data_IF_575288142587
#
_entry.id   IF_575288142587
#
_cell.length_a   1.000
_cell.length_b   1.000
_cell.length_c   1.000
_cell.angle_alpha   90.00
_cell.angle_beta   90.00
_cell.angle_gamma   90.00
#
_symmetry.space_group_name_H-M   'P 1'
#
loop_
_entity.id
_entity.type
_entity.pdbx_description
1 polymer ?
#
# COMPACT_ATOMS: atom_id res chain seq x y z
N UNK A 1 22.07 31.49 5.99
CA UNK A 1 21.18 30.65 5.67
C UNK A 1 22.14 29.28 5.39
N UNK A 2 22.47 28.80 5.42
CA UNK A 2 23.11 27.08 5.52
C UNK A 2 22.77 26.74 4.06
N UNK A 3 22.51 26.72 2.91
CA UNK A 3 22.51 25.88 1.45
C UNK A 3 22.76 24.58 1.72
N UNK A 4 21.42 23.86 1.81
CA UNK A 4 21.85 22.14 1.88
C UNK A 4 21.96 21.73 0.50
N UNK A 5 23.05 21.59 -0.13
CA UNK A 5 23.24 21.18 -1.73
C UNK A 5 22.99 19.41 -1.27
N UNK A 6 21.68 18.84 -1.75
CA UNK A 6 21.71 17.39 -1.75
C UNK A 6 21.73 17.05 -3.26
N UNK A 7 22.94 16.46 -3.88
CA UNK A 7 23.00 15.89 -4.70
C UNK A 7 22.54 14.43 -5.11
N UNK A 8 21.24 14.29 -5.21
CA UNK A 8 20.32 12.95 -5.39
C UNK A 8 20.92 12.70 -6.66
N UNK A 9 22.23 11.78 -6.35
CA UNK A 9 22.65 10.90 -7.39
C UNK A 9 21.57 10.04 -7.86
N UNK A 10 21.04 10.18 -9.54
CA UNK A 10 20.28 9.18 -10.36
C UNK A 10 21.51 8.49 -11.42
N UNK A 11 21.50 7.60 -11.30
CA UNK A 11 22.18 6.73 -11.73
C UNK A 11 21.67 6.16 -13.12
N UNK A 12 21.51 6.70 -13.83
CA UNK A 12 20.58 6.52 -15.14
C UNK A 12 21.66 5.45 -15.73
N UNK A 13 20.73 4.15 -16.11
CA UNK A 13 21.04 3.06 -17.17
C UNK A 13 21.58 3.41 -18.30
N UNK A 14 23.03 4.16 -18.45
CA UNK A 14 23.34 3.91 -20.30
C UNK A 14 24.49 3.10 -20.19
N UNK A 15 24.23 2.09 -21.07
CA UNK A 15 25.47 1.49 -21.89
C UNK A 15 26.61 0.51 -20.90
N UNK A 16 26.48 -0.78 -20.64
CA UNK A 16 27.17 -1.85 -19.89
C UNK A 16 28.89 -1.62 -20.34
N UNK A 17 29.11 -1.31 -19.12
CA UNK A 17 30.81 -0.48 -18.80
C UNK A 17 30.99 -0.90 -17.59
N UNK A 18 32.60 -0.68 -16.89
CA UNK A 18 32.63 -0.35 -15.42
C UNK A 18 32.73 0.50 -15.48
N UNK A 19 32.58 2.04 -16.08
CA UNK A 19 32.85 3.17 -15.54
C UNK A 19 33.51 3.62 -14.76
N UNK A 20 34.79 3.47 -14.77
CA UNK A 20 35.84 3.47 -13.45
C UNK A 20 36.21 4.94 -13.41
N UNK A 21 36.68 5.99 -14.36
CA UNK A 21 36.81 7.33 -14.91
C UNK A 21 36.06 8.29 -14.28
N UNK A 22 34.49 7.48 -14.19
CA UNK A 22 33.14 8.30 -13.56
C UNK A 22 33.19 7.90 -12.21
N UNK A 23 33.06 6.49 -11.97
CA UNK A 23 33.37 6.50 -10.63
C UNK A 23 34.27 6.94 -9.90
N UNK A 24 35.41 7.15 -10.20
CA UNK A 24 36.39 7.76 -9.37
C UNK A 24 36.28 9.49 -9.32
N UNK A 25 35.57 9.92 -10.33
CA UNK A 25 35.23 11.01 -10.29
C UNK A 25 34.03 11.77 -9.27
N UNK A 26 33.18 10.58 -8.91
CA UNK A 26 32.18 10.93 -8.32
C UNK A 26 32.80 10.53 -6.49
N UNK A 27 33.38 9.26 -6.50
CA UNK A 27 33.79 9.25 -5.62
C UNK A 27 34.72 10.55 -5.21
N UNK A 28 35.65 11.36 -5.65
CA UNK A 28 36.47 12.56 -5.14
C UNK A 28 35.98 13.50 -5.27
N UNK A 29 34.24 13.72 -5.72
CA UNK A 29 33.02 14.76 -5.81
C UNK A 29 32.88 14.61 -4.03
N UNK A 30 32.32 13.16 -3.53
CA UNK A 30 31.76 12.70 -2.37
C UNK A 30 33.05 13.60 -1.28
N UNK A 31 34.45 13.00 -1.21
CA UNK A 31 35.43 13.02 -0.72
C UNK A 31 35.21 14.90 -0.12
N UNK A 32 35.09 15.81 -1.33
CA UNK A 32 35.25 17.27 -1.75
C UNK A 32 34.00 18.20 -1.08
N UNK A 33 32.37 16.96 -0.78
CA UNK A 33 31.66 17.87 0.07
C UNK A 33 31.38 17.78 1.15
N UNK A 34 31.12 18.76 1.85
CA UNK A 34 30.84 19.39 2.93
C UNK A 34 32.26 18.11 3.84
N UNK A 35 32.35 17.61 4.74
CA UNK A 35 33.36 16.78 5.50
C UNK A 35 34.09 15.74 5.16
N UNK A 36 33.25 15.13 3.85
CA UNK A 36 33.53 14.29 2.83
C UNK A 36 33.85 13.12 3.37
N UNK A 37 33.21 12.71 5.18
CA UNK A 37 33.57 11.39 5.53
C UNK A 37 31.80 10.54 5.91
N UNK A 38 30.66 11.32 5.31
CA UNK A 38 29.74 10.61 5.68
C UNK A 38 28.91 10.78 4.26
N UNK A 39 28.08 9.30 4.21
CA UNK A 39 27.41 9.24 3.12
C UNK A 39 26.22 8.85 3.04
N UNK A 40 25.22 9.57 2.80
CA UNK A 40 23.44 8.89 3.14
C UNK A 40 22.94 8.21 2.16
N UNK A 41 22.58 6.96 2.79
CA UNK A 41 22.64 5.41 1.61
C UNK A 41 21.25 4.99 1.94
N UNK A 42 20.64 4.40 0.86
CA UNK A 42 19.21 3.63 0.95
C UNK A 42 19.84 2.36 1.22
N UNK A 43 20.05 1.70 2.52
CA UNK A 43 20.78 0.72 2.74
C UNK A 43 20.42 -0.30 2.73
N UNK A 44 18.85 -1.08 2.69
CA UNK A 44 18.00 -1.82 1.78
C UNK A 44 18.51 -2.31 0.12
N UNK A 45 18.65 -0.99 -0.47
CA UNK A 45 18.58 -1.36 -1.56
C UNK A 45 20.03 -1.72 -2.49
N UNK A 46 19.36 -2.54 -2.82
CA UNK A 46 20.82 -3.60 -3.82
C UNK A 46 20.14 -4.36 -5.16
N UNK A 47 20.61 -3.38 -6.47
CA UNK A 47 20.55 -3.39 -7.25
C UNK A 47 21.49 -4.31 -8.03
N UNK A 48 21.08 -4.90 -8.62
CA UNK A 48 22.31 -6.15 -9.68
C UNK A 48 22.60 -5.26 -10.96
N UNK A 49 24.08 -5.74 -11.61
CA UNK A 49 24.45 -5.75 -12.77
C UNK A 49 25.78 -5.46 -12.61
N UNK A 50 26.13 -5.05 -13.53
CA UNK A 50 27.84 -4.70 -13.68
C UNK A 50 28.45 -3.62 -13.12
N UNK A 51 27.73 -2.10 -13.91
CA UNK A 51 27.98 -0.93 -12.98
C UNK A 51 27.67 -0.78 -11.56
N UNK A 52 26.34 -1.25 -10.98
CA UNK A 52 26.48 -1.16 -9.60
C UNK A 52 27.81 -2.15 -9.36
N UNK A 53 27.90 -3.32 -9.43
CA UNK A 53 29.33 -4.11 -8.67
C UNK A 53 30.31 -3.44 -9.00
N UNK A 54 30.69 -2.65 -9.86
CA UNK A 54 31.73 -2.02 -10.06
C UNK A 54 31.79 -0.54 -9.06
N UNK A 55 30.53 0.02 -9.03
CA UNK A 55 30.16 1.00 -8.21
C UNK A 55 30.51 0.69 -6.45
N UNK A 56 29.95 -0.62 -6.05
CA UNK A 56 30.17 -0.89 -4.83
C UNK A 56 31.61 -0.89 -4.65
N UNK A 57 32.27 -1.80 -5.30
CA UNK A 57 33.63 -2.40 -5.19
C UNK A 57 34.65 -1.34 -4.75
N UNK A 58 34.26 0.17 -6.18
CA UNK A 58 35.06 1.46 -6.02
C UNK A 58 34.60 2.08 -4.37
N UNK A 59 33.33 2.20 -4.47
CA UNK A 59 32.76 2.91 -2.97
C UNK A 59 33.31 2.30 -1.73
N UNK A 60 33.50 1.02 -1.86
CA UNK A 60 33.62 0.70 -0.86
C UNK A 60 35.33 0.81 -0.22
N UNK A 61 36.30 0.72 -1.02
CA UNK A 61 37.18 1.24 -0.46
C UNK A 61 37.86 2.72 0.25
N UNK A 62 36.47 3.06 -0.05
CA UNK A 62 36.76 4.78 0.90
C UNK A 62 36.28 4.99 2.37
N UNK A 63 36.14 3.87 2.97
CA UNK A 63 35.70 3.62 4.07
C UNK A 63 34.90 4.96 4.76
N UNK A 64 33.89 5.31 3.84
CA UNK A 64 33.04 6.25 4.32
C UNK A 64 31.95 5.50 5.25
N UNK A 65 31.51 6.63 6.01
CA UNK A 65 30.64 6.28 7.15
C UNK A 65 28.89 6.59 6.82
N UNK A 66 28.48 5.63 6.28
CA UNK A 66 27.51 5.20 5.68
C UNK A 66 26.17 5.11 6.55
N UNK A 67 25.33 6.34 6.29
CA UNK A 67 23.93 6.54 7.09
C UNK A 67 22.92 6.59 6.34
N UNK A 68 22.45 4.95 6.74
CA UNK A 68 20.62 5.04 6.02
C UNK A 68 19.60 6.20 6.22
N UNK A 69 19.47 7.06 5.01
CA UNK A 69 18.45 8.33 4.96
C UNK A 69 17.04 7.49 4.25
N UNK A 70 16.38 6.47 4.77
CA UNK A 70 15.22 5.95 3.66
C UNK A 70 14.41 6.86 4.54
N UNK A 71 14.07 6.87 5.36
CA UNK A 71 13.19 7.28 6.65
C UNK A 71 13.21 8.97 6.34
N UNK A 72 14.19 9.35 6.23
CA UNK A 72 13.94 10.98 6.14
C UNK A 72 14.01 11.23 5.10
N UNK A 73 14.22 10.78 3.52
CA UNK A 73 13.67 10.75 2.43
C UNK A 73 12.04 10.80 2.24
N UNK A 74 11.29 9.59 3.16
CA UNK A 74 10.32 9.11 3.03
C UNK A 74 9.44 9.78 3.83
N UNK A 75 9.85 10.64 4.69
CA UNK A 75 9.61 11.84 5.30
C UNK A 75 9.06 13.32 4.52
N UNK A 76 10.45 13.78 4.05
CA UNK A 76 10.34 14.42 3.04
C UNK A 76 9.12 14.57 1.83
N UNK A 77 9.34 13.59 0.93
CA UNK A 77 8.23 12.97 0.28
C UNK A 77 6.94 12.33 0.43
N UNK A 78 6.60 12.43 1.82
CA UNK A 78 5.35 12.10 2.13
C UNK A 78 4.15 13.24 2.03
N UNK A 79 4.44 14.20 2.08
CA UNK A 79 3.92 15.83 1.47
C UNK A 79 3.98 15.68 -0.49
N UNK A 80 2.34 15.66 -0.66
CA UNK A 80 2.29 16.03 -2.00
C UNK A 80 1.97 17.04 -2.17
N UNK A 81 2.44 17.62 -3.55
CA UNK A 81 1.76 18.88 -4.25
C UNK A 81 0.63 18.49 -4.78
N UNK A 82 -0.16 19.61 -5.21
CA UNK A 82 -1.43 19.16 -6.05
C UNK A 82 -1.57 18.86 -7.61
N UNK A 83 -0.49 18.84 -7.83
CA UNK A 83 -0.09 17.80 -8.88
C UNK A 83 0.45 16.54 -8.98
N UNK A 84 0.56 16.09 -7.58
CA UNK A 84 0.70 14.57 -6.92
C UNK A 84 -0.35 14.53 -6.72
N UNK A 85 -1.20 14.98 -6.22
CA UNK A 85 -2.50 14.56 -5.17
C UNK A 85 -3.34 14.43 -6.89
N UNK A 86 -3.43 14.84 -7.85
CA UNK A 86 -3.99 14.52 -9.14
C UNK A 86 -3.62 13.40 -9.67
N UNK A 87 -2.31 12.89 -9.55
CA UNK A 87 -1.93 11.83 -10.53
C UNK A 87 -2.67 10.60 -9.28
N UNK A 88 -2.58 11.02 -8.07
CA UNK A 88 -3.12 10.40 -6.88
C UNK A 88 -4.57 9.88 -6.86
N UNK A 89 -5.20 10.51 -7.08
CA UNK A 89 -6.92 10.51 -7.58
C UNK A 89 -6.93 10.25 -9.04
N UNK A 90 -6.29 10.04 -10.18
CA UNK A 90 -6.45 9.20 -10.93
C UNK A 90 -6.29 7.78 -11.12
N UNK A 91 -5.20 7.40 -9.98
CA UNK A 91 -4.87 6.18 -9.73
C UNK A 91 -5.88 5.65 -8.73
N UNK A 92 -6.62 6.33 -7.69
CA UNK A 92 -7.37 5.92 -6.80
C UNK A 92 -9.09 5.91 -7.75
N UNK A 93 -9.72 6.43 -8.91
CA UNK A 93 -10.36 6.35 -9.70
C UNK A 93 -10.36 5.09 -10.68
N UNK A 94 -9.13 4.66 -11.03
CA UNK A 94 -9.21 3.62 -11.82
C UNK A 94 -9.27 2.69 -11.26
N UNK A 95 -9.04 2.70 -9.74
CA UNK A 95 -8.69 1.29 -8.27
C UNK A 95 -10.29 1.09 -8.39
N UNK A 96 -10.84 2.03 -8.18
CA UNK A 96 -12.65 1.91 -8.00
C UNK A 96 -13.24 1.44 -9.39
N UNK A 97 -12.90 2.10 -10.41
CA UNK A 97 -13.42 1.54 -11.51
C UNK A 97 -13.18 0.06 -11.90
N UNK A 98 -11.77 0.03 -11.99
CA UNK A 98 -11.79 -1.39 -12.31
C UNK A 98 -11.94 -2.58 -10.93
N UNK A 99 -12.38 -2.20 -9.71
CA UNK A 99 -13.32 -2.87 -8.67
C UNK A 99 -14.38 -3.18 -9.42
N UNK A 100 -15.07 -2.28 -9.32
CA UNK A 100 -16.97 -1.46 -9.57
C UNK A 100 -17.52 -2.43 -11.06
N UNK A 101 -16.19 -1.79 -12.08
CA UNK A 101 -16.61 -2.13 -13.36
C UNK A 101 -15.91 -3.23 -13.93
N UNK A 102 -15.40 -4.40 -13.50
CA UNK A 102 -14.89 -5.29 -13.45
C UNK A 102 -14.95 -6.25 -12.58
N UNK A 103 -13.89 -6.01 -11.83
CA UNK A 103 -13.73 -7.12 -10.80
C UNK A 103 -15.04 -7.79 -10.28
N UNK A 104 -16.16 -6.38 -9.40
CA UNK A 104 -17.33 -6.75 -8.79
C UNK A 104 -18.39 -7.73 -10.30
N UNK A 105 -18.24 -7.09 -11.08
CA UNK A 105 -19.16 -7.48 -11.71
C UNK A 105 -18.76 -9.33 -12.27
N UNK A 106 -17.49 -9.65 -12.28
CA UNK A 106 -17.00 -10.98 -12.35
C UNK A 106 -17.32 -11.85 -11.74
N UNK A 107 -17.26 -11.38 -10.54
CA UNK A 107 -17.44 -12.22 -9.26
C UNK A 107 -18.90 -12.43 -8.46
N UNK A 108 -19.84 -11.50 -9.23
CA UNK A 108 -21.06 -11.35 -9.61
C UNK A 108 -21.68 -12.35 -10.44
N UNK A 109 -21.17 -12.37 -11.09
CA UNK A 109 -21.30 -13.23 -12.57
C UNK A 109 -21.10 -15.17 -12.33
N UNK A 110 -19.92 -15.07 -11.33
CA UNK A 110 -19.40 -16.17 -11.20
C UNK A 110 -20.43 -17.11 -9.65
N UNK A 111 -20.84 -16.42 -9.14
CA UNK A 111 -21.66 -16.61 -8.10
C UNK A 111 -23.10 -16.89 -8.69
N UNK A 112 -23.28 -16.07 -9.47
CA UNK A 112 -25.00 -15.95 -9.61
C UNK A 112 -25.09 -17.71 -10.88
N UNK A 113 -23.93 -17.99 -11.52
CA UNK A 113 -23.76 -18.91 -12.68
C UNK A 113 -22.96 -20.50 -11.59
N UNK A 114 -22.93 -20.41 -10.50
CA UNK A 114 -22.33 -21.23 -9.43
C UNK A 114 -21.08 -22.13 -10.55
N UNK A 115 -20.16 -20.61 -10.85
CA UNK A 115 -18.61 -21.40 -11.65
C UNK A 115 -17.43 -21.49 -10.76
N UNK A 116 -16.94 -22.18 -11.45
CA UNK A 116 -15.75 -22.35 -10.46
C UNK A 116 -14.55 -22.12 -11.08
N UNK A 117 -13.81 -21.11 -10.39
CA UNK A 117 -12.81 -19.80 -10.71
C UNK A 117 -11.91 -19.88 -10.15
N UNK A 118 -10.81 -20.34 -10.45
CA UNK A 118 -9.38 -20.20 -9.51
C UNK A 118 -9.14 -18.58 -9.09
N UNK A 119 -8.79 -18.05 -7.77
CA UNK A 119 -8.26 -16.76 -7.98
C UNK A 119 -6.99 -16.45 -8.96
N UNK A 120 -6.79 -16.75 -8.87
CA UNK A 120 -5.10 -16.63 -9.99
C UNK A 120 -5.86 -16.25 -11.21
N UNK A 121 -6.91 -16.72 -11.99
CA UNK A 121 -7.85 -16.87 -13.08
C UNK A 121 -8.30 -15.49 -12.93
N UNK A 122 -9.10 -14.97 -11.98
CA UNK A 122 -9.74 -13.64 -11.45
C UNK A 122 -8.76 -12.58 -11.67
N UNK A 123 -7.58 -12.56 -11.45
CA UNK A 123 -6.35 -11.60 -11.63
C UNK A 123 -5.67 -11.91 -13.22
N UNK A 124 -5.54 -12.70 -13.45
CA UNK A 124 -5.58 -12.54 -15.01
C UNK A 124 -6.54 -11.62 -15.74
N UNK A 125 -7.76 -11.98 -15.41
CA UNK A 125 -8.41 -11.41 -15.95
C UNK A 125 -8.51 -9.63 -15.85
N UNK A 126 -8.09 -9.41 -14.48
CA UNK A 126 -8.24 -8.23 -14.17
C UNK A 126 -6.92 -7.66 -14.64
N UNK A 127 -5.66 -7.87 -14.91
CA UNK A 127 -4.83 -7.51 -15.66
C UNK A 127 -5.03 -7.37 -17.11
N UNK A 128 -5.57 -8.33 -17.87
CA UNK A 128 -6.16 -7.89 -19.50
C UNK A 128 -6.81 -6.84 -19.44
N UNK A 129 -8.17 -6.52 -18.43
CA UNK A 129 -8.64 -5.43 -18.79
C UNK A 129 -8.18 -3.98 -18.24
N UNK A 130 -6.82 -4.07 -17.19
CA UNK A 130 -6.27 -2.84 -17.04
C UNK A 130 -6.13 -1.84 -18.55
N UNK A 131 -6.08 -2.39 -19.58
CA UNK A 131 -5.82 -1.86 -20.56
C UNK A 131 -7.03 -1.51 -21.07
N UNK A 132 -8.08 -2.03 -21.47
CA UNK A 132 -8.90 -1.30 -21.85
C UNK A 132 -10.20 -0.08 -20.97
N UNK A 133 -10.00 0.86 -22.00
CA UNK A 133 -11.11 2.34 -21.72
C UNK A 133 -12.09 1.96 -21.32
N UNK A 134 -13.09 1.10 -21.53
CA UNK A 134 -14.01 0.77 -20.89
C UNK A 134 -14.62 0.74 -19.52
N UNK A 135 -12.78 0.25 -18.75
CA UNK A 135 -13.38 -0.23 -17.24
C UNK A 135 -12.30 0.85 -16.77
N UNK A 136 -12.14 2.26 -17.20
CA UNK A 136 -11.05 3.05 -16.87
C UNK A 136 -11.62 4.17 -17.18
N UNK A 137 -11.36 5.77 -15.96
CA UNK A 137 -11.58 6.53 -16.30
C UNK A 137 -11.29 7.48 -17.46
N UNK A 138 -12.35 8.23 -17.86
CA UNK A 138 -11.80 8.85 -19.42
C UNK A 138 -10.80 9.71 -19.62
N UNK A 139 -10.16 10.12 -18.69
CA UNK A 139 -8.78 11.33 -18.71
C UNK A 139 -7.46 10.41 -18.16
N UNK A 140 -7.29 8.74 -18.51
CA UNK A 140 -6.34 8.06 -17.64
C UNK A 140 -5.81 7.62 -18.65
N UNK A 141 -4.55 7.55 -19.06
CA UNK A 141 -3.83 6.83 -20.37
C UNK A 141 -3.66 5.35 -19.90
N UNK A 142 -3.84 4.47 -20.42
CA UNK A 142 -3.79 2.65 -19.85
C UNK A 142 -2.32 2.69 -19.96
N UNK A 143 -1.39 3.65 -21.07
CA UNK A 143 0.16 3.17 -20.72
C UNK A 143 0.60 3.58 -19.73
N UNK A 144 0.51 4.54 -19.15
CA UNK A 144 1.13 5.23 -17.79
C UNK A 144 0.16 4.40 -16.51
N UNK A 145 -0.82 3.19 -16.90
CA UNK A 145 -1.52 2.73 -15.77
C UNK A 145 -0.41 1.37 -15.50
N UNK A 146 -0.48 1.03 -13.97
CA UNK A 146 -0.25 -0.28 -13.67
C UNK A 146 -0.68 -0.73 -12.35
N UNK A 147 -0.47 -1.99 -12.01
CA UNK A 147 -0.96 -2.40 -10.53
C UNK A 147 0.43 -2.16 -9.81
N UNK A 148 -0.13 -1.23 -8.52
CA UNK A 148 0.73 -1.51 -7.30
C UNK A 148 1.46 -2.80 -7.11
N UNK A 149 0.58 -3.63 -6.96
CA UNK A 149 1.01 -5.00 -6.77
C UNK A 149 0.28 -5.87 -7.40
N UNK A 150 0.57 -7.15 -7.05
CA UNK A 150 -0.33 -8.60 -8.08
C UNK A 150 -1.85 -8.25 -7.39
N UNK A 151 -2.72 -8.01 -8.30
CA UNK A 151 -3.99 -7.87 -7.41
C UNK A 151 -4.07 -9.62 -6.33
N UNK A 152 -5.09 -9.28 -5.02
CA UNK A 152 -4.66 -10.09 -4.41
C UNK A 152 -6.51 -10.46 -3.84
N UNK A 153 -6.76 -11.70 -4.64
CA UNK A 153 -8.36 -12.24 -4.25
C UNK A 153 -7.97 -13.27 -2.88
N UNK A 154 -8.70 -13.36 -1.99
CA UNK A 154 -8.79 -14.35 -1.08
C UNK A 154 -9.94 -14.81 -0.63
N UNK A 155 -10.33 -15.94 0.07
CA UNK A 155 -11.84 -16.78 0.27
C UNK A 155 -11.21 -18.58 0.57
N UNK A 156 -12.44 -18.61 1.27
CA UNK A 156 -12.05 -20.06 1.51
C UNK A 156 -11.46 -20.38 2.82
N UNK A 157 -11.18 -19.65 3.72
CA UNK A 157 -10.49 -19.63 4.64
C UNK A 157 -8.75 -19.19 4.82
N UNK A 158 -8.95 -19.58 3.74
CA UNK A 158 -7.23 -19.55 3.67
C UNK A 158 -6.95 -17.50 3.30
N UNK A 159 -6.71 -16.96 4.50
CA UNK A 159 -6.57 -15.12 4.13
C UNK A 159 -5.43 -14.90 4.75
N UNK A 160 -4.44 -14.37 4.47
CA UNK A 160 -3.32 -13.06 4.42
C UNK A 160 -3.21 -11.63 4.51
N UNK A 161 -4.02 -10.86 5.29
CA UNK A 161 -3.92 -9.74 5.23
C UNK A 161 -2.58 -8.80 5.12
N UNK A 162 -2.05 -9.33 4.03
CA UNK A 162 -0.70 -8.37 3.62
C UNK A 162 -0.35 -8.14 2.36
N UNK A 163 -0.06 -7.29 1.81
CA UNK A 163 0.13 -6.87 0.38
C UNK A 163 1.33 -7.36 -0.39
N UNK A 164 1.75 -8.31 0.69
CA UNK A 164 3.17 -9.44 0.30
C UNK A 164 2.42 -10.69 -0.26
N UNK A 165 1.13 -10.44 0.08
CA UNK A 165 0.69 -12.24 -0.15
C UNK A 165 0.49 -11.98 -1.64
N UNK A 166 -0.06 -13.65 -2.39
CA UNK A 166 -0.51 -13.08 -4.00
C UNK A 166 -1.67 -14.31 -3.58
N UNK A 167 -2.55 -14.03 -4.93
CA UNK A 167 -3.56 -14.90 -5.20
C UNK A 167 -3.39 -16.17 -5.11
N UNK A 168 -4.04 -17.25 -4.69
CA UNK A 168 -3.44 -18.77 -4.96
C UNK A 168 -4.32 -19.53 -6.21
N UNK A 169 -3.73 -20.66 -6.12
CA UNK A 169 -4.61 -21.48 -7.05
C UNK A 169 -6.06 -22.65 -6.61
N UNK A 170 -6.55 -22.02 -5.29
CA UNK A 170 -8.16 -22.25 -5.01
C UNK A 170 -9.13 -21.70 -6.05
N UNK A 171 -10.03 -22.93 -5.83
CA UNK A 171 -11.45 -22.01 -6.42
C UNK A 171 -12.08 -21.08 -4.98
N UNK A 172 -12.57 -20.04 -6.28
CA UNK A 172 -13.02 -19.15 -5.20
C UNK A 172 -14.27 -19.58 -4.50
N UNK A 173 -14.37 -19.23 -3.15
CA UNK A 173 -15.68 -19.89 -2.55
C UNK A 173 -16.87 -18.61 -2.51
N UNK A 174 -17.89 -19.53 -1.95
CA UNK A 174 -19.07 -18.11 -1.96
C UNK A 174 -19.15 -17.63 0.02
N UNK A 175 -17.88 -17.32 0.38
CA UNK A 175 -18.60 -17.13 1.63
C UNK A 175 -18.17 -15.62 1.80
N UNK A 176 -17.07 -15.76 2.24
CA UNK A 176 -16.15 -14.22 2.15
C UNK A 176 -15.14 -14.25 1.64
N UNK A 177 -15.33 -13.06 0.49
CA UNK A 177 -14.50 -12.69 -0.29
C UNK A 177 -13.55 -11.57 -0.24
N UNK A 178 -12.23 -11.30 0.16
CA UNK A 178 -11.67 -10.18 0.25
C UNK A 178 -10.74 -10.13 -1.23
N UNK A 179 -10.69 -8.79 -1.72
CA UNK A 179 -10.56 -8.32 -2.60
C UNK A 179 -9.50 -7.06 -2.83
N UNK A 180 -8.31 -6.87 -2.63
CA UNK A 180 -7.24 -5.77 -2.65
C UNK A 180 -6.55 -5.82 -3.98
N UNK A 181 -6.61 -4.51 -4.74
CA UNK A 181 -6.03 -4.27 -5.33
C UNK A 181 -5.65 -2.57 -5.54
N UNK A 182 -4.45 -2.15 -6.16
CA UNK A 182 -4.31 -0.94 -6.23
C UNK A 182 -3.49 -0.40 -7.79
N UNK A 183 -4.10 0.97 -8.13
CA UNK A 183 -3.59 1.08 -9.71
C UNK A 183 -2.29 2.40 -8.86
N UNK A 184 -1.80 2.25 -10.45
CA UNK A 184 -0.04 3.20 -10.22
C UNK A 184 -0.36 3.84 -11.64
N UNK A 185 -0.57 5.09 -11.80
CA UNK A 185 -0.66 6.24 -12.47
C UNK A 185 0.34 7.07 -12.86
N UNK A 186 0.89 7.07 -13.50
CA UNK A 186 2.73 7.81 -13.23
C UNK A 186 3.56 7.79 -12.31
N UNK A 187 3.59 6.41 -11.60
CA UNK A 187 4.31 6.05 -10.76
C UNK A 187 3.82 6.49 -9.49
N UNK A 188 2.71 7.38 -8.83
CA UNK A 188 1.98 7.54 -8.43
C UNK A 188 0.81 6.16 -7.64
N UNK A 189 0.91 5.25 -6.32
CA UNK A 189 0.06 4.65 -6.04
C UNK A 189 -1.13 4.74 -5.57
N UNK A 190 -1.97 4.35 -5.45
CA UNK A 190 -3.38 3.96 -4.67
C UNK A 190 -3.64 2.86 -4.15
N UNK A 191 -4.72 2.59 -3.44
CA UNK A 191 -5.49 0.78 -2.83
C UNK A 191 -6.71 1.17 -2.58
N UNK A 192 -7.20 -0.38 -2.82
CA UNK A 192 -8.26 0.08 -2.38
C UNK A 192 -8.57 -1.60 -1.90
N UNK A 193 -9.24 -1.91 -0.89
CA UNK A 193 -9.82 -3.26 -0.49
C UNK A 193 -11.31 -3.31 -0.11
N UNK A 194 -12.05 -4.72 -0.68
CA UNK A 194 -13.48 -4.39 -0.07
C UNK A 194 -13.26 -5.92 0.00
N UNK A 195 -14.40 -6.41 1.20
CA UNK A 195 -14.71 -7.29 1.10
C UNK A 195 -16.25 -7.85 0.95
N UNK A 196 -16.59 -8.70 0.02
CA UNK A 196 -17.55 -8.87 -0.29
C UNK A 196 -18.01 -10.36 0.53
N UNK A 197 -19.19 -10.35 1.23
CA UNK A 197 -19.96 -11.28 1.85
C UNK A 197 -21.13 -12.00 1.01
N UNK A 198 -21.24 -12.93 1.08
CA UNK A 198 -22.63 -14.13 0.29
C UNK A 198 -23.32 -14.56 1.43
N UNK A 199 -24.40 -14.53 1.75
CA UNK A 199 -25.05 -14.74 2.62
C UNK A 199 -24.82 -14.61 4.23
N UNK A 200 -24.17 -13.52 4.63
CA UNK A 200 -23.62 -13.56 6.42
C UNK A 200 -24.79 -13.74 6.95
N UNK A 201 -24.42 -14.35 8.06
CA UNK A 201 -24.74 -14.70 9.53
C UNK A 201 -24.66 -13.08 9.94
N UNK A 202 -25.55 -12.86 10.57
CA UNK A 202 -25.58 -11.91 11.93
C UNK A 202 -24.33 -11.65 12.64
N UNK A 203 -23.36 -12.56 13.13
CA UNK A 203 -22.42 -12.39 13.27
C UNK A 203 -20.93 -11.69 12.30
N UNK A 204 -21.09 -12.21 11.22
CA UNK A 204 -20.35 -11.73 9.96
C UNK A 204 -20.32 -10.20 10.05
N UNK A 205 -21.97 -10.24 9.65
CA UNK A 205 -22.28 -8.99 9.60
C UNK A 205 -22.11 -7.75 10.43
N UNK A 206 -22.26 -8.06 11.47
CA UNK A 206 -22.14 -7.22 13.04
C UNK A 206 -20.51 -6.66 12.97
N UNK A 207 -19.49 -7.83 12.65
CA UNK A 207 -18.36 -7.93 12.66
C UNK A 207 -17.90 -6.80 11.29
N UNK A 208 -18.46 -6.93 10.37
CA UNK A 208 -18.01 -5.86 8.80
C UNK A 208 -18.34 -5.01 9.33
N UNK A 209 -19.75 -4.79 9.73
CA UNK A 209 -19.77 -3.11 10.21
C UNK A 209 -19.14 -2.39 11.91
N UNK A 210 -18.89 -2.93 12.52
CA UNK A 210 -17.91 -2.92 13.32
C UNK A 210 -16.17 -2.42 12.72
N UNK A 211 -15.78 -3.43 11.80
CA UNK A 211 -14.65 -3.03 10.80
C UNK A 211 -14.92 -1.47 10.33
N UNK A 212 -15.95 -1.17 9.14
CA UNK A 212 -15.86 -0.17 8.61
C UNK A 212 -16.25 0.95 9.13
N UNK A 213 -16.87 0.63 10.62
CA UNK A 213 -17.43 2.46 11.94
C UNK A 213 -15.74 2.11 12.30
N UNK A 214 -14.86 1.47 12.92
CA UNK A 214 -13.19 1.26 12.94
C UNK A 214 -12.61 2.46 12.14
N UNK A 215 -12.75 2.01 10.68
CA UNK A 215 -12.26 2.71 9.65
C UNK A 215 -12.58 3.96 9.74
N UNK A 216 -13.72 4.47 9.50
CA UNK A 216 -14.43 5.74 9.76
C UNK A 216 -13.87 6.53 11.24
N UNK A 217 -13.55 6.03 12.11
CA UNK A 217 -13.00 6.23 13.58
C UNK A 217 -11.73 6.73 12.89
N UNK A 218 -10.60 5.72 12.50
CA UNK A 218 -9.34 6.19 12.22
C UNK A 218 -9.49 7.56 11.27
N UNK A 219 -10.05 7.28 10.25
CA UNK A 219 -10.23 8.72 8.94
C UNK A 219 -10.37 9.64 9.82
N UNK A 220 -11.35 10.17 10.60
CA UNK A 220 -11.91 11.21 11.73
C UNK A 220 -10.58 11.36 12.67
N UNK A 221 -9.83 10.72 12.73
CA UNK A 221 -8.35 11.08 14.00
C UNK A 221 -6.98 11.25 12.62
N UNK A 222 -7.25 10.70 11.39
CA UNK A 222 -6.34 11.28 10.68
C UNK A 222 -6.10 13.04 10.17
N UNK A 223 -5.36 13.34 11.14
CA UNK A 223 -5.72 14.77 11.07
C UNK A 223 -4.35 15.82 11.19
N UNK A 224 -3.94 16.67 10.31
CA UNK A 224 -2.48 17.43 10.72
C UNK A 224 -2.23 17.31 11.97
N UNK A 225 -1.29 17.48 12.88
CA UNK A 225 -0.69 17.55 13.88
C UNK A 225 -0.62 16.61 14.98
N UNK A 226 -1.94 15.38 14.90
CA UNK A 226 -2.10 14.31 15.33
C UNK A 226 -0.31 13.07 15.24
N UNK A 227 -0.10 12.37 16.28
CA UNK A 227 0.94 11.39 16.17
C UNK A 227 -0.03 10.17 16.05
N UNK A 228 0.77 9.56 14.51
CA UNK A 228 0.58 8.57 14.42
C UNK A 228 0.12 7.14 15.74
N UNK A 229 0.57 7.29 16.44
CA UNK A 229 0.58 6.60 17.53
C UNK A 229 -1.01 6.57 18.34
N UNK A 230 -1.24 8.02 18.10
CA UNK A 230 -2.72 8.28 18.90
C UNK A 230 -3.54 8.28 17.82
N UNK A 231 -3.38 7.75 16.87
CA UNK A 231 -4.99 7.88 15.68
C UNK A 231 -4.65 6.20 15.63
N UNK A 232 -3.08 5.29 16.08
CA UNK A 232 -3.51 4.01 16.23
C UNK A 232 -4.06 3.82 17.95
N UNK A 233 -4.07 4.10 18.64
CA UNK A 233 -5.03 4.36 19.83
C UNK A 233 -5.99 4.53 20.14
N UNK A 234 -6.45 5.50 19.29
CA UNK A 234 -8.12 6.07 19.20
C UNK A 234 -8.77 4.06 18.62
N UNK A 235 -8.15 4.17 17.43
CA UNK A 235 -8.54 2.72 16.94
C UNK A 235 -8.41 1.49 17.76
N UNK A 236 -7.86 1.06 18.59
CA UNK A 236 -7.57 0.41 19.78
C UNK A 236 -8.77 0.81 20.93
N UNK A 237 -8.55 1.66 21.41
CA UNK A 237 -9.57 2.21 22.14
C UNK A 237 -11.22 1.74 21.72
N UNK A 238 -11.68 2.80 20.49
CA UNK A 238 -12.61 2.44 20.17
C UNK A 238 -13.17 0.35 19.56
N UNK A 239 -12.11 -0.44 19.55
CA UNK A 239 -12.60 -1.57 19.44
C UNK A 239 -12.69 -2.49 20.89
N UNK A 240 -11.51 -1.76 22.09
CA UNK A 240 -12.15 -2.69 23.12
C UNK A 240 -13.48 -2.22 23.86
N UNK A 241 -13.90 -0.81 23.40
CA UNK A 241 -15.36 -0.61 23.68
C UNK A 241 -16.35 -1.30 22.79
N UNK A 242 -16.30 -1.33 21.96
CA UNK A 242 -17.62 -2.06 21.02
C UNK A 242 -17.28 -3.30 20.91
N UNK A 243 -16.13 -3.99 20.58
CA UNK A 243 -16.40 -5.49 20.51
C UNK A 243 -14.55 -5.98 20.75
N UNK A 244 -14.35 -5.96 22.69
CA UNK A 244 -12.79 -6.25 23.17
C UNK A 244 -12.56 -7.60 22.51
N UNK A 245 -13.44 -8.74 22.61
CA UNK A 245 -12.66 -10.29 21.93
C UNK A 245 -12.20 -10.05 20.58
N UNK A 246 -12.54 -8.88 20.12
CA UNK A 246 -11.81 -9.23 18.33
C UNK A 246 -10.37 -8.26 18.21
N UNK A 247 -10.23 -7.80 19.61
CA UNK A 247 -8.66 -6.45 19.71
C UNK A 247 -7.52 -7.71 19.45
N UNK A 248 -7.62 -8.87 19.49
CA UNK A 248 -6.40 -9.11 19.25
C UNK A 248 -6.12 -9.74 17.81
N UNK A 249 -7.08 -9.96 17.49
CA UNK A 249 -7.55 -10.39 15.55
C UNK A 249 -7.44 -9.40 14.80
N UNK A 250 -7.17 -8.10 15.39
CA UNK A 250 -6.56 -6.87 14.48
C UNK A 250 -5.78 -6.93 13.60
N UNK A 251 -5.26 -6.29 12.28
CA UNK A 251 -4.24 -5.63 11.76
C UNK A 251 -3.48 -5.25 12.79
N UNK A 252 -1.64 -5.28 13.22
CA UNK A 252 -1.09 -4.98 13.82
C UNK A 252 -1.00 -3.48 13.40
N UNK A 253 -1.14 -2.89 12.38
CA UNK A 253 -0.97 -1.31 11.91
C UNK A 253 -2.44 -1.50 11.37
N UNK A 254 -2.81 0.20 11.02
CA UNK A 254 -4.28 0.57 10.43
C UNK A 254 -3.94 1.21 9.23
N UNK A 255 -2.71 1.17 8.53
CA UNK A 255 -2.58 1.83 7.48
C UNK A 255 -0.40 2.55 7.38
N UNK A 256 -0.81 2.97 6.24
CA UNK A 256 0.67 3.70 6.44
C UNK A 256 0.38 4.36 5.01
N UNK A 257 1.96 5.65 4.83
CA UNK A 257 1.72 6.75 3.79
C UNK A 257 2.36 6.12 2.39
N UNK A 258 1.66 6.74 1.88
CA UNK A 258 1.44 5.92 0.22
C UNK A 258 2.19 7.17 -0.45
N UNK A 259 2.64 6.93 -1.61
CA UNK A 259 3.01 8.01 -3.00
C UNK A 259 3.51 7.55 -3.80
N UNK A 260 4.96 8.12 -4.47
CA UNK A 260 5.38 7.42 -5.69
C UNK A 260 5.71 5.65 -5.24
N UNK A 261 6.15 5.68 -3.79
CA UNK A 261 6.31 4.42 -2.90
C UNK A 261 4.77 3.90 -2.65
N UNK A 262 4.39 2.53 -2.68
CA UNK A 262 3.18 1.91 -2.47
C UNK A 262 3.02 1.66 -1.08
N UNK A 263 4.55 1.69 -0.13
CA UNK A 263 4.29 1.68 1.25
C UNK A 263 5.65 2.32 2.32
N UNK A 264 5.05 3.63 2.55
CA UNK A 264 6.32 3.98 3.23
C UNK A 264 6.77 3.46 4.85
N UNK A 265 7.49 2.34 4.89
CA UNK A 265 7.60 1.86 6.67
C UNK A 265 7.61 2.44 7.62
N UNK A 266 8.07 3.90 7.50
CA UNK A 266 9.02 4.86 8.86
C UNK A 266 7.09 5.57 9.05
N UNK A 267 6.60 5.83 8.42
CA UNK A 267 5.08 5.89 8.37
C UNK A 267 3.79 5.52 8.31
N UNK A 268 4.05 4.42 9.07
CA UNK A 268 2.61 3.84 9.44
C UNK A 268 2.04 4.05 11.12
N UNK A 269 0.55 4.20 10.50
CA UNK A 269 -0.34 3.67 12.04
C UNK A 269 -0.68 2.86 12.75
N UNK A 270 0.66 3.24 13.58
CA UNK A 270 1.03 1.97 14.85
C UNK A 270 1.31 2.56 15.67
N UNK A 271 1.45 1.59 16.87
CA UNK A 271 1.62 1.81 18.79
C UNK A 271 2.77 2.69 18.81
N UNK A 272 3.98 2.42 17.93
CA UNK A 272 5.50 2.91 17.84
C UNK A 272 5.32 4.71 16.89
N UNK A 273 5.05 4.51 16.38
CA UNK A 273 5.25 5.55 15.41
C UNK A 273 4.61 6.86 15.65
N UNK A 274 5.99 7.51 16.27
CA UNK A 274 5.45 9.27 17.33
C UNK A 274 5.49 10.07 16.04
N UNK A 275 5.76 10.28 15.07
CA UNK A 275 5.82 10.97 14.16
C UNK A 275 4.31 11.70 13.83
N UNK A 276 4.03 13.24 13.63
CA UNK A 276 2.95 13.77 13.36
C UNK A 276 2.67 13.31 12.28
N UNK A 277 0.92 13.43 11.61
CA UNK A 277 0.01 13.43 10.47
C UNK A 277 0.64 14.95 10.02
N UNK A 278 0.63 15.26 8.75
CA UNK A 278 0.79 16.57 7.96
C UNK A 278 -0.19 16.35 6.67
N UNK A 279 -0.64 17.89 6.83
CA UNK A 279 -1.37 18.52 5.61
C UNK A 279 -1.23 17.99 4.37
N UNK A 280 -1.65 16.75 3.01
CA UNK A 280 -1.16 16.46 2.40
C UNK A 280 -0.52 15.36 2.15
N UNK A 281 -0.24 14.38 3.21
CA UNK A 281 0.19 12.91 3.12
C UNK A 281 -0.93 12.34 2.75
N UNK A 282 -1.24 11.35 1.96
CA UNK A 282 -1.91 10.18 1.17
C UNK A 282 -1.55 8.94 2.04
N UNK A 283 -2.54 8.67 3.38
CA UNK A 283 -2.40 6.91 3.15
C UNK A 283 -3.26 5.97 3.12
N UNK A 284 -2.63 5.17 2.68
CA UNK A 284 -3.46 3.67 2.85
C UNK A 284 -3.96 3.05 4.01
N UNK A 285 -5.24 3.69 4.31
CA UNK A 285 -6.11 3.67 5.71
C UNK A 285 -6.39 2.28 5.30
N UNK A 286 -6.27 1.37 6.40
CA UNK A 286 -6.91 -0.25 6.17
C UNK A 286 -6.76 -0.90 8.10
N UNK A 287 -7.91 -1.69 7.80
CA UNK A 287 -8.11 -2.25 8.59
C UNK A 287 -8.89 -3.42 8.67
N UNK A 288 -8.40 -4.73 9.48
CA UNK A 288 -8.64 -6.24 8.99
C UNK A 288 -9.01 -7.03 10.38
N UNK A 289 -9.67 -7.84 10.60
CA UNK A 289 -9.58 -9.25 11.24
C UNK A 289 -9.70 -10.20 10.81
N UNK A 290 -8.50 -10.92 11.13
CA UNK A 290 -7.73 -12.05 10.94
C UNK A 290 -8.47 -13.43 12.07
N UNK A 291 -8.48 -14.67 11.39
CA UNK A 291 -8.70 -15.90 12.32
C UNK A 291 -10.25 -15.85 12.87
N UNK A 292 -11.36 -15.22 12.09
CA UNK A 292 -12.43 -15.47 12.72
C UNK A 292 -13.18 -16.39 12.38
N UNK A 293 -13.54 -17.00 13.66
CA UNK A 293 -14.37 -18.98 13.31
C UNK A 293 -15.76 -18.30 12.99
N UNK A 294 -16.59 -19.06 12.16
CA UNK A 294 -17.93 -19.04 11.94
C UNK A 294 -18.61 -20.39 12.01
N UNK A 295 -19.10 -20.70 13.31
CA UNK A 295 -20.36 -21.60 13.93
C UNK A 295 -20.85 -22.56 12.82
N UNK A 296 -21.33 -21.87 12.36
CA UNK A 296 -22.48 -22.09 11.40
C UNK A 296 -21.87 -22.39 9.60
N UNK A 297 -20.57 -22.25 9.42
CA UNK A 297 -20.00 -22.72 8.49
C UNK A 297 -20.68 -24.03 7.93
N UNK A 298 -20.70 -24.51 6.62
CA UNK A 298 -21.37 -25.45 6.20
C UNK A 298 -20.04 -26.55 5.87
N UNK A 299 -19.27 -26.20 5.27
CA UNK A 299 -17.95 -26.44 4.90
C UNK A 299 -16.66 -26.04 5.67
N UNK A 300 -15.64 -26.77 5.37
CA UNK A 300 -14.27 -26.79 5.83
C UNK A 300 -13.85 -24.88 5.57
N UNK A 301 -14.34 -24.84 4.66
CA UNK A 301 -13.74 -23.38 3.85
C UNK A 301 -14.65 -22.21 4.27
N UNK A 302 -15.46 -22.66 4.88
CA UNK A 302 -16.68 -21.43 5.19
C UNK A 302 -16.02 -21.60 7.34
N UNK A 303 -15.54 -22.37 7.88
CA UNK A 303 -15.06 -22.22 9.07
C UNK A 303 -14.19 -20.96 9.63
N UNK A 304 -13.90 -20.91 9.04
CA UNK A 304 -12.35 -19.49 9.23
C UNK A 304 -12.72 -18.36 8.28
N UNK A 305 -12.68 -17.53 9.08
CA UNK A 305 -12.64 -16.23 8.24
C UNK A 305 -12.06 -14.79 8.55
N UNK A 306 -11.81 -14.11 7.54
CA UNK A 306 -11.46 -12.49 8.17
C UNK A 306 -11.96 -11.75 6.84
N UNK A 307 -11.72 -10.46 7.91
CA UNK A 307 -12.42 -9.24 7.13
C UNK A 307 -11.53 -7.83 6.78
N UNK A 308 -11.29 -7.43 5.29
CA UNK A 308 -10.70 -6.26 5.25
C UNK A 308 -11.21 -5.53 4.90
N UNK A 309 -10.77 -3.99 5.01
CA UNK A 309 -11.57 -2.99 4.57
C UNK A 309 -10.06 -1.82 4.47
N UNK A 310 -10.06 -1.07 3.18
CA UNK A 310 -9.19 -0.37 3.29
C UNK A 310 -9.49 0.51 2.21
N UNK A 311 -8.73 1.75 2.16
CA UNK A 311 -8.85 3.17 1.33
C UNK A 311 -7.94 4.09 1.20
N UNK A 312 -7.43 4.92 -0.08
CA UNK A 312 -6.66 5.93 -0.06
C UNK A 312 -7.23 7.22 0.34
N UNK A 313 -6.88 7.89 1.31
CA UNK A 313 -7.47 8.75 1.73
C UNK A 313 -6.11 9.91 2.17
N UNK A 314 -6.62 11.10 1.52
CA UNK A 314 -6.13 12.55 1.87
C UNK A 314 -6.05 13.01 3.07
N UNK A 315 -4.90 13.46 3.92
CA UNK A 315 -4.87 14.14 5.02
C UNK A 315 -5.10 15.68 4.93
N UNK A 316 -6.27 16.45 5.38
CA UNK A 316 -6.75 17.76 5.33
C UNK A 316 -5.91 18.12 6.39
N UNK A 317 -6.36 19.51 6.88
CA UNK A 317 -5.79 20.46 7.99
C UNK A 317 -6.52 20.20 9.49
N UNK A 318 -7.74 20.52 9.10
CA UNK A 318 -8.63 20.81 10.59
C UNK A 318 -9.60 19.90 10.18
N UNK A 319 -9.89 18.89 8.95
CA UNK A 319 -11.20 18.70 8.84
C UNK A 319 -10.63 16.75 8.72
N UNK A 320 -11.74 15.77 9.48
CA UNK A 320 -11.71 14.56 8.58
C UNK A 320 -10.76 14.12 7.20
N UNK A 321 -9.60 13.15 6.98
CA UNK A 321 -9.51 12.82 6.16
C UNK A 321 -10.27 12.70 4.84
N UNK A 322 -9.69 13.22 3.49
CA UNK A 322 -10.63 13.09 2.38
C UNK A 322 -10.77 11.64 1.50
N UNK A 323 -12.32 10.64 1.44
CA UNK A 323 -11.83 9.55 0.88
C UNK A 323 -11.38 10.33 -0.74
N UNK A 324 -10.46 8.97 -1.36
CA UNK A 324 -10.22 9.16 -2.67
C UNK A 324 -10.88 8.28 -3.96
N UNK A 325 -11.15 6.67 -3.00
CA UNK A 325 -11.56 5.59 -3.17
C UNK A 325 -12.79 5.03 -2.82
#
# INVERSE_FOLDING_TARGET
MNSISVYFLFCYYFQGGNDKDSIEKLIKAIKNSKNGKSVGIFGKEKYPGTFMDAWRTEFDKENFNNIDISSVIGYILSIKSENEITLIKKASLSSVDMFTKYLKEQIMEIIDADKKVKHTKLVEGLEGALTDKKYLPANVDPSQLEFCYPPIIQSGGNYSLKFSATSDKNILHFGVIICSLGTRYKSYCSNLIRTMIVNPTEEIRSNYEFLVSLEEILMSKLKSGNKLCDVYNSGIEFAKKEKPKLVDLLTKNFGFVMGIEFRESSLMIAPKTTACVKKGQVYNLCVGLSGLINKDGADKESKVYALYVGDTVLVNEDTAATLLT
#
